data_IF_261540595794
#
_entry.id   IF_261540595794
#
_cell.length_a   1.000
_cell.length_b   1.000
_cell.length_c   1.000
_cell.angle_alpha   90.00
_cell.angle_beta   90.00
_cell.angle_gamma   90.00
#
_symmetry.space_group_name_H-M   'P 1'
#
loop_
_entity.id
_entity.type
_entity.pdbx_description
1 polymer ?
#
# COMPACT_ATOMS: atom_id res chain seq x y z
N UNK A 1 1.20 -14.57 -14.70
CA UNK A 1 1.50 -12.95 -14.90
C UNK A 1 1.04 -12.77 -16.53
N UNK A 2 0.87 -10.86 -15.91
CA UNK A 2 0.71 -10.51 -17.04
C UNK A 2 1.43 -10.15 -17.96
N UNK A 3 0.86 -10.06 -19.61
CA UNK A 3 1.53 -9.73 -20.50
C UNK A 3 1.38 -8.62 -21.21
N UNK A 4 2.36 -7.89 -21.78
CA UNK A 4 2.06 -7.06 -23.07
C UNK A 4 1.39 -7.24 -24.39
N UNK A 5 0.26 -6.83 -24.54
CA UNK A 5 -0.67 -6.79 -25.90
C UNK A 5 0.08 -6.71 -27.10
N UNK A 6 1.10 -5.45 -26.97
CA UNK A 6 2.11 -5.20 -28.15
C UNK A 6 3.50 -4.99 -27.90
N UNK A 7 4.10 -6.29 -27.37
CA UNK A 7 5.70 -5.92 -27.01
C UNK A 7 6.56 -5.24 -27.94
N UNK A 8 6.33 -5.51 -29.22
CA UNK A 8 7.38 -4.61 -30.13
C UNK A 8 7.35 -3.46 -29.62
N UNK A 9 6.19 -3.06 -30.00
CA UNK A 9 5.11 -1.22 -29.69
C UNK A 9 6.06 -1.21 -28.04
N UNK A 10 6.46 -1.78 -27.40
CA UNK A 10 7.11 -1.42 -26.24
C UNK A 10 8.32 -1.64 -25.89
N UNK A 11 8.96 -2.33 -26.80
CA UNK A 11 10.37 -2.33 -27.00
C UNK A 11 11.09 -1.50 -27.84
N UNK A 12 10.44 -0.81 -28.95
CA UNK A 12 10.65 0.29 -29.44
C UNK A 12 10.31 1.82 -29.07
N UNK A 13 9.22 1.88 -27.93
CA UNK A 13 9.07 3.14 -26.97
C UNK A 13 10.06 3.13 -26.08
N UNK A 14 10.68 1.85 -25.51
CA UNK A 14 11.77 1.65 -24.42
C UNK A 14 13.13 2.14 -25.11
N UNK A 15 13.76 1.63 -26.49
CA UNK A 15 15.10 2.68 -26.89
C UNK A 15 14.83 3.43 -27.14
N UNK A 16 13.57 3.97 -28.02
CA UNK A 16 13.51 5.80 -27.95
C UNK A 16 13.35 6.47 -26.98
N UNK A 17 13.29 6.38 -25.56
CA UNK A 17 12.98 6.61 -24.77
C UNK A 17 14.80 6.15 -23.49
N UNK A 18 14.83 5.44 -23.67
CA UNK A 18 16.53 5.68 -23.58
C UNK A 18 17.49 6.16 -24.12
N UNK A 19 17.05 6.15 -25.04
CA UNK A 19 18.22 7.46 -26.25
C UNK A 19 17.98 8.83 -25.83
N UNK A 20 16.58 9.12 -25.75
CA UNK A 20 16.35 10.74 -25.63
C UNK A 20 16.78 11.16 -23.95
N UNK A 21 16.96 12.51 -23.68
CA UNK A 21 17.55 13.03 -22.54
C UNK A 21 16.27 13.29 -21.61
N UNK A 22 14.71 12.72 -22.06
CA UNK A 22 13.60 12.38 -21.23
C UNK A 22 13.71 11.78 -19.95
N UNK A 23 13.70 12.67 -18.34
CA UNK A 23 13.67 11.43 -17.92
C UNK A 23 14.93 11.33 -17.46
N UNK A 24 16.26 11.60 -17.69
CA UNK A 24 17.30 11.39 -17.08
C UNK A 24 18.26 11.64 -18.07
N UNK A 25 19.58 11.10 -18.38
CA UNK A 25 20.72 10.93 -19.30
C UNK A 25 20.14 10.42 -20.37
N UNK A 26 20.66 10.77 -21.91
CA UNK A 26 20.83 9.52 -22.62
C UNK A 26 21.06 8.49 -22.38
N UNK A 27 21.26 7.33 -23.38
CA UNK A 27 21.26 6.06 -22.81
C UNK A 27 20.98 5.06 -22.02
N UNK A 28 20.58 6.10 -20.40
CA UNK A 28 20.67 5.36 -19.52
C UNK A 28 19.37 5.18 -19.10
N UNK A 29 18.55 3.79 -18.58
CA UNK A 29 17.55 3.43 -17.90
C UNK A 29 17.50 4.01 -16.70
N UNK A 30 16.17 5.02 -16.39
CA UNK A 30 15.53 5.60 -15.41
C UNK A 30 14.70 5.24 -14.66
N UNK A 31 14.13 5.30 -13.29
CA UNK A 31 13.09 5.13 -12.72
C UNK A 31 12.18 6.12 -13.77
N UNK A 32 12.22 7.33 -13.89
CA UNK A 32 11.56 8.37 -14.44
C UNK A 32 11.04 7.74 -16.18
N UNK A 33 12.14 7.69 -16.63
CA UNK A 33 12.13 6.88 -18.06
C UNK A 33 10.96 5.76 -17.76
N UNK A 34 11.28 4.72 -16.99
CA UNK A 34 10.45 3.23 -16.72
C UNK A 34 8.75 4.03 -16.87
N UNK A 35 8.58 5.31 -15.83
CA UNK A 35 7.12 5.81 -15.84
C UNK A 35 6.86 6.52 -16.80
N UNK A 36 7.31 7.30 -18.16
CA UNK A 36 7.00 7.51 -19.68
C UNK A 36 6.78 6.74 -20.50
N UNK A 37 7.59 5.27 -20.05
CA UNK A 37 7.39 4.50 -21.25
C UNK A 37 5.75 3.84 -21.28
N UNK A 38 5.79 3.64 -19.35
CA UNK A 38 4.41 3.05 -19.06
C UNK A 38 3.36 3.89 -19.88
N UNK A 39 3.30 5.56 -19.52
CA UNK A 39 2.15 6.39 -20.45
C UNK A 39 2.52 6.38 -21.86
N UNK A 40 3.57 6.43 -22.54
CA UNK A 40 3.49 6.29 -23.84
C UNK A 40 3.02 5.10 -24.53
N UNK A 41 3.43 3.95 -24.22
CA UNK A 41 2.48 2.68 -24.25
C UNK A 41 1.14 2.90 -24.06
N UNK A 42 0.40 2.82 -23.16
CA UNK A 42 -0.53 3.25 -23.06
C UNK A 42 -1.47 4.24 -24.03
N UNK A 43 -0.85 5.47 -23.96
CA UNK A 43 -1.14 6.71 -24.83
C UNK A 43 -1.19 6.05 -26.58
N UNK A 44 -0.39 5.22 -26.95
CA UNK A 44 -0.55 4.34 -28.04
C UNK A 44 -1.06 3.52 -27.94
N UNK A 45 -2.15 2.70 -27.42
CA UNK A 45 -2.96 1.52 -27.43
C UNK A 45 -1.98 0.78 -26.81
N UNK A 46 -1.21 0.38 -25.98
CA UNK A 46 -0.54 -0.65 -25.44
C UNK A 46 -1.30 -1.05 -24.16
N UNK A 47 -1.19 -2.06 -23.75
CA UNK A 47 -2.41 -2.71 -22.48
C UNK A 47 -1.67 -4.52 -22.48
N UNK A 48 -2.27 -4.66 -21.76
CA UNK A 48 -2.07 -5.84 -20.47
C UNK A 48 -3.30 -6.83 -20.49
N UNK A 49 -2.51 -7.86 -20.98
CA UNK A 49 -3.95 -8.85 -20.51
C UNK A 49 -3.04 -10.31 -19.56
N UNK A 50 -4.01 -10.96 -19.24
CA UNK A 50 -4.12 -11.83 -18.16
C UNK A 50 -3.99 -11.54 -16.82
N UNK A 51 -4.33 -12.31 -15.97
CA UNK A 51 -4.27 -12.17 -14.46
C UNK A 51 -3.14 -10.78 -13.90
N UNK A 52 -3.03 -10.40 -12.82
CA UNK A 52 -1.49 -9.39 -12.07
C UNK A 52 -1.10 -10.70 -11.42
N UNK A 53 0.20 -10.80 -11.45
CA UNK A 53 0.87 -11.75 -10.21
C UNK A 53 0.59 -11.46 -9.04
N UNK A 54 0.88 -12.23 -8.25
CA UNK A 54 1.44 -11.54 -6.58
C UNK A 54 1.93 -10.55 -6.02
N UNK A 55 2.77 -10.41 -7.23
CA UNK A 55 3.87 -9.36 -6.68
C UNK A 55 3.15 -7.81 -6.92
N UNK A 56 2.41 -8.08 -8.26
CA UNK A 56 1.62 -6.88 -8.68
C UNK A 56 -0.41 -6.63 -7.85
N UNK A 57 -0.26 -7.77 -7.17
CA UNK A 57 -1.02 -7.34 -6.61
C UNK A 57 -1.17 -7.23 -4.75
N UNK A 58 0.04 -7.26 -4.67
CA UNK A 58 1.00 -6.92 -3.16
C UNK A 58 1.26 -5.14 -3.39
N UNK A 59 1.62 -5.53 -4.44
CA UNK A 59 2.02 -3.52 -4.77
C UNK A 59 0.55 -2.72 -4.88
N UNK A 60 -0.25 -2.90 -5.58
CA UNK A 60 -1.22 -2.31 -5.84
C UNK A 60 -2.07 -2.25 -4.38
N UNK A 61 -2.24 -3.63 -3.57
CA UNK A 61 -2.65 -3.43 -1.86
C UNK A 61 -1.82 -2.52 -0.86
N UNK A 62 -0.33 -2.52 -1.56
CA UNK A 62 0.27 -1.43 -1.08
C UNK A 62 -0.18 -0.11 -1.09
N UNK A 63 -0.15 0.25 -2.81
CA UNK A 63 -0.53 1.60 -2.87
C UNK A 63 -1.96 2.38 -2.40
N UNK A 64 -3.13 1.03 -2.49
CA UNK A 64 -4.33 1.56 -2.05
C UNK A 64 -4.65 1.57 -0.27
N UNK A 65 -3.48 1.70 0.41
CA UNK A 65 -3.46 1.86 1.86
C UNK A 65 -3.41 3.31 2.09
N UNK A 66 -3.15 4.14 1.14
CA UNK A 66 -3.36 5.57 1.82
C UNK A 66 -2.02 5.66 2.78
N UNK A 67 -0.84 5.72 2.50
CA UNK A 67 -0.08 6.47 3.21
C UNK A 67 0.48 7.03 3.44
N UNK A 68 0.43 7.81 4.77
CA UNK A 68 0.52 9.16 5.08
C UNK A 68 1.11 9.50 6.30
N UNK A 69 1.78 10.49 6.25
CA UNK A 69 1.88 11.39 8.11
C UNK A 69 0.69 11.46 8.72
N UNK A 70 1.22 11.55 10.31
CA UNK A 70 0.06 11.96 11.57
C UNK A 70 -0.89 13.01 11.10
N UNK A 71 -0.03 13.87 10.38
CA UNK A 71 -0.93 14.97 9.57
C UNK A 71 -1.89 15.08 8.61
N UNK A 72 -1.63 13.98 8.01
CA UNK A 72 -2.37 13.56 6.70
C UNK A 72 -1.70 14.02 4.93
N UNK A 73 -0.25 14.80 5.68
CA UNK A 73 0.73 14.58 4.56
C UNK A 73 1.45 13.86 3.85
N UNK A 74 1.70 13.76 2.39
CA UNK A 74 2.40 12.45 1.79
C UNK A 74 3.71 13.17 1.99
N UNK A 75 4.48 14.02 2.25
CA UNK A 75 5.61 14.86 2.39
C UNK A 75 6.34 14.15 3.48
N UNK A 76 6.53 13.46 3.90
CA UNK A 76 7.67 12.98 5.31
C UNK A 76 8.84 13.32 5.91
N UNK A 77 9.81 13.55 4.80
CA UNK A 77 10.63 14.38 5.26
C UNK A 77 10.72 16.03 5.08
N UNK A 78 11.23 16.77 6.33
CA UNK A 78 11.14 18.16 6.00
C UNK A 78 12.18 18.25 7.20
N UNK A 79 13.33 19.58 6.89
CA UNK A 79 13.84 20.31 7.87
C UNK A 79 14.97 19.29 9.05
N UNK A 80 15.56 18.19 8.55
CA UNK A 80 16.65 17.51 8.61
C UNK A 80 15.61 16.06 9.88
N UNK A 81 14.26 16.43 9.64
CA UNK A 81 13.96 15.50 10.04
C UNK A 81 12.74 14.32 9.50
N UNK A 82 12.39 13.25 9.55
CA UNK A 82 11.28 12.46 9.18
C UNK A 82 9.83 12.30 9.96
N UNK A 83 8.91 12.46 9.66
CA UNK A 83 7.65 12.06 10.31
C UNK A 83 7.49 10.77 9.92
N UNK A 84 6.84 10.19 11.35
CA UNK A 84 6.14 8.87 10.71
C UNK A 84 5.78 8.56 10.02
N UNK A 85 5.41 7.38 8.93
CA UNK A 85 4.99 7.07 7.62
C UNK A 85 4.03 6.02 7.88
N UNK A 86 2.90 5.95 7.84
CA UNK A 86 1.85 4.84 8.19
C UNK A 86 0.47 4.56 7.20
N UNK A 87 0.38 3.68 7.17
CA UNK A 87 -1.05 3.76 5.88
C UNK A 87 -2.01 4.39 6.89
N UNK A 88 -3.12 4.63 6.56
CA UNK A 88 -4.39 5.62 6.74
C UNK A 88 -4.80 5.08 8.10
N UNK A 89 -5.27 3.78 7.64
CA UNK A 89 -5.82 2.75 8.72
C UNK A 89 -5.25 2.45 9.57
N UNK A 90 -3.73 1.83 9.57
CA UNK A 90 -3.20 2.00 11.02
C UNK A 90 -3.19 3.39 11.81
N UNK A 91 -3.03 4.12 11.00
CA UNK A 91 -3.20 5.68 11.91
C UNK A 91 -5.09 5.59 12.61
N UNK A 92 -6.03 5.06 11.96
CA UNK A 92 -6.88 5.27 12.42
C UNK A 92 -7.26 4.20 14.09
N UNK A 93 -6.54 3.08 13.77
CA UNK A 93 -5.98 2.19 14.96
C UNK A 93 -5.49 2.74 16.03
N UNK A 94 -5.01 3.69 15.87
CA UNK A 94 -4.02 4.18 17.20
C UNK A 94 -4.57 5.49 18.40
N UNK A 95 -4.96 5.89 19.56
CA UNK A 95 -5.11 6.61 20.16
C UNK A 95 -4.28 7.28 19.66
N UNK A 96 -4.77 8.81 20.20
CA UNK A 96 -3.94 10.62 20.14
C UNK A 96 -2.58 10.06 20.59
N UNK A 97 -2.36 9.83 21.93
CA UNK A 97 -0.98 9.24 22.60
C UNK A 97 -0.33 8.48 22.01
N UNK A 98 -0.55 7.49 21.33
CA UNK A 98 0.02 6.38 20.67
C UNK A 98 0.89 7.03 19.22
N UNK A 99 -0.30 8.35 18.80
CA UNK A 99 0.23 8.45 17.39
C UNK A 99 0.98 9.38 17.52
N UNK A 100 0.98 9.98 18.38
CA UNK A 100 2.35 11.43 19.18
C UNK A 100 3.46 10.76 18.82
N UNK A 101 3.26 9.48 20.13
CA UNK A 101 4.61 9.00 20.60
C UNK A 101 5.30 8.16 19.55
N UNK A 102 4.84 7.33 18.95
CA UNK A 102 4.86 6.85 17.55
C UNK A 102 5.99 7.75 16.18
N UNK A 103 5.31 9.17 16.46
CA UNK A 103 5.75 10.14 15.51
C UNK A 103 7.15 10.55 16.17
N UNK A 104 7.18 11.05 17.45
CA UNK A 104 8.08 11.63 18.15
C UNK A 104 9.21 10.75 17.96
N UNK A 105 9.14 9.67 18.31
CA UNK A 105 10.25 8.52 18.09
C UNK A 105 10.99 8.24 16.50
N UNK A 106 10.06 8.65 15.46
CA UNK A 106 10.78 9.05 14.53
C UNK A 106 11.53 9.93 14.35
N UNK A 107 10.90 11.19 15.08
CA UNK A 107 11.47 12.72 14.12
C UNK A 107 12.82 12.49 15.14
N UNK A 108 12.48 12.44 16.68
CA UNK A 108 13.89 12.03 17.23
C UNK A 108 15.05 11.45 16.95
N UNK A 109 15.06 10.33 15.96
CA UNK A 109 16.00 9.79 15.94
C UNK A 109 16.16 10.10 14.48
N UNK A 110 15.37 10.51 13.51
CA UNK A 110 16.03 11.43 12.64
C UNK A 110 16.65 12.53 12.98
N UNK A 111 16.57 13.08 13.26
CA UNK A 111 17.60 14.43 13.89
C UNK A 111 19.11 13.53 14.07
N UNK A 112 19.33 12.91 14.69
CA UNK A 112 19.96 12.24 15.51
C UNK A 112 20.92 10.91 13.78
N UNK A 113 20.79 11.60 12.91
CA UNK A 113 20.67 10.53 11.63
C UNK A 113 19.94 9.35 11.19
N UNK A 114 19.48 8.67 12.35
CA UNK A 114 18.78 7.38 12.04
C UNK A 114 17.80 7.32 10.84
N UNK A 115 17.96 7.05 10.04
CA UNK A 115 17.19 6.78 8.83
C UNK A 115 16.05 5.53 9.67
N UNK A 116 17.04 4.50 9.98
CA UNK A 116 15.76 3.39 10.13
C UNK A 116 15.44 3.50 11.62
N UNK A 117 14.10 3.58 12.15
CA UNK A 117 13.25 3.28 13.08
C UNK A 117 12.26 2.88 13.72
N UNK A 118 12.43 1.88 14.32
CA UNK A 118 10.88 0.86 14.83
C UNK A 118 9.36 1.35 14.97
N UNK A 119 9.08 0.95 14.66
CA UNK A 119 7.56 1.67 14.97
C UNK A 119 7.51 1.05 16.70
N UNK A 120 6.99 2.32 17.12
CA UNK A 120 6.05 1.27 18.78
C UNK A 120 5.26 0.50 18.63
N UNK A 121 5.64 -0.60 19.49
CA UNK A 121 4.47 -1.43 19.45
C UNK A 121 3.06 -1.50 19.26
N UNK A 122 1.98 -0.61 19.78
CA UNK A 122 0.80 -0.08 19.60
C UNK A 122 0.90 0.04 17.52
N UNK A 123 2.14 0.58 17.15
CA UNK A 123 1.93 1.36 15.77
C UNK A 123 2.58 0.61 14.88
N UNK A 124 3.01 -1.09 15.62
CA UNK A 124 3.85 -1.71 14.74
C UNK A 124 2.54 -2.93 14.74
N UNK A 125 1.22 -3.39 15.54
CA UNK A 125 0.91 -4.02 15.63
C UNK A 125 -0.76 -3.01 14.27
N UNK A 126 -1.23 -1.93 14.61
CA UNK A 126 -1.71 -1.77 13.82
C UNK A 126 -1.35 -1.32 11.88
N UNK A 127 0.19 -1.41 11.88
CA UNK A 127 0.10 -1.73 10.83
C UNK A 127 -0.08 -2.88 10.04
N UNK A 128 0.61 -3.85 10.90
CA UNK A 128 -0.20 -5.81 10.73
C UNK A 128 -1.49 -5.55 10.49
N UNK A 129 -2.30 -5.20 11.66
CA UNK A 129 -3.85 -5.28 11.09
C UNK A 129 -4.08 -4.59 9.90
N UNK A 130 -3.83 -3.38 9.81
CA UNK A 130 -4.17 -2.75 8.13
C UNK A 130 -3.61 -3.40 7.05
N UNK A 131 -2.67 -4.27 7.25
CA UNK A 131 -2.31 -4.76 6.14
C UNK A 131 -2.96 -5.94 5.50
N UNK A 132 -3.47 -6.67 6.71
CA UNK A 132 -4.59 -7.93 6.79
C UNK A 132 -5.67 -7.40 6.54
N UNK A 133 -6.49 -6.31 6.82
CA UNK A 133 -8.23 -5.92 6.55
C UNK A 133 -8.23 -5.34 4.97
N UNK A 134 -7.30 -4.69 4.49
CA UNK A 134 -7.16 -4.06 3.30
C UNK A 134 -7.15 -5.15 2.32
N UNK A 135 -6.51 -6.43 2.75
CA UNK A 135 -6.87 -7.73 1.64
C UNK A 135 -8.16 -8.15 1.64
N UNK A 136 -9.02 -8.14 2.56
CA UNK A 136 -10.30 -8.64 3.03
C UNK A 136 -11.36 -7.90 1.77
N UNK A 137 -10.78 -7.04 2.49
CA UNK A 137 -12.29 -5.79 1.54
C UNK A 137 -12.44 -5.41 0.23
N UNK A 138 -11.10 -5.92 -0.24
CA UNK A 138 -10.70 -6.22 -2.09
C UNK A 138 -10.56 -7.52 -2.79
N UNK A 139 -10.95 -8.31 -2.15
CA UNK A 139 -11.41 -9.99 -2.32
C UNK A 139 -13.04 -9.44 -2.65
N UNK A 140 -13.51 -10.78 -3.35
CA UNK A 140 -14.77 -10.99 -3.20
C UNK A 140 -15.37 -11.54 -2.14
N UNK A 141 -16.59 -11.73 -1.24
CA UNK A 141 -16.98 -12.17 -0.56
C UNK A 141 -16.54 -13.48 -0.20
N UNK A 142 -16.61 -14.17 -0.98
CA UNK A 142 -16.13 -15.85 -1.01
C UNK A 142 -14.53 -16.03 -1.06
N UNK A 143 -13.68 -15.84 -1.17
CA UNK A 143 -12.38 -15.53 -1.02
C UNK A 143 -12.06 -14.69 0.47
N UNK A 144 -12.77 -13.82 0.41
CA UNK A 144 -12.80 -13.22 1.92
C UNK A 144 -12.70 -13.95 2.76
N UNK A 145 -14.44 -14.69 2.61
CA UNK A 145 -14.59 -15.47 3.54
C UNK A 145 -13.56 -16.61 4.12
N UNK A 146 -12.88 -16.99 2.94
CA UNK A 146 -11.88 -17.98 3.51
C UNK A 146 -10.67 -17.58 4.11
N UNK A 147 -10.45 -16.35 4.13
CA UNK A 147 -9.01 -15.83 5.29
C UNK A 147 -9.41 -15.52 6.22
N UNK A 148 -10.93 -15.09 6.44
CA UNK A 148 -11.33 -14.63 8.15
C UNK A 148 -10.93 -15.40 9.50
N UNK A 149 -10.48 -17.18 8.65
CA UNK A 149 -10.54 -18.08 9.82
C UNK A 149 -8.91 -17.68 10.53
N UNK A 150 -8.10 -17.15 9.29
CA UNK A 150 -6.55 -16.98 9.58
C UNK A 150 -6.28 -15.73 10.36
N UNK A 151 -7.13 -14.84 10.68
CA UNK A 151 -6.89 -13.67 11.32
C UNK A 151 -7.02 -13.88 13.11
N UNK A 152 -5.94 -13.14 13.42
CA UNK A 152 -6.25 -12.78 14.88
C UNK A 152 -7.45 -12.31 15.45
N UNK A 153 -7.66 -11.72 16.68
CA UNK A 153 -8.85 -11.11 16.87
C UNK A 153 -8.52 -9.56 16.89
N UNK A 154 -7.63 -9.24 17.06
CA UNK A 154 -6.92 -7.37 16.29
C UNK A 154 -7.62 -7.46 15.19
N UNK A 155 -7.16 -8.86 14.05
CA UNK A 155 -7.04 -8.16 12.88
C UNK A 155 -8.80 -7.92 12.26
N UNK A 156 -9.22 -9.41 13.09
CA UNK A 156 -10.66 -9.30 12.60
C UNK A 156 -11.67 -8.01 13.27
N UNK A 157 -11.62 -7.41 14.21
CA UNK A 157 -12.10 -6.20 14.96
C UNK A 157 -11.66 -5.31 13.99
N UNK A 158 -10.50 -5.25 13.31
CA UNK A 158 -9.89 -4.07 12.25
C UNK A 158 -10.83 -4.61 10.93
N UNK A 159 -10.82 -5.48 10.64
CA UNK A 159 -11.87 -5.80 9.42
C UNK A 159 -13.14 -6.20 9.52
N UNK A 160 -13.34 -5.82 10.63
CA UNK A 160 -15.22 -5.81 10.69
C UNK A 160 -15.65 -4.25 10.71
N UNK A 161 -14.43 -3.35 11.20
CA UNK A 161 -14.95 -2.00 11.38
C UNK A 161 -14.22 -1.13 9.87
N UNK A 162 -13.78 -1.87 8.79
CA UNK A 162 -13.90 -1.83 7.63
C UNK A 162 -14.57 -1.78 6.62
N UNK A 163 -14.98 -2.72 6.96
CA UNK A 163 -16.10 -3.51 5.82
C UNK A 163 -17.47 -2.71 6.47
N UNK A 164 -17.62 -2.37 7.44
CA UNK A 164 -18.93 -1.35 8.54
C UNK A 164 -18.83 -0.02 7.48
N UNK A 165 -17.71 0.86 7.95
CA UNK A 165 -17.41 1.80 7.22
C UNK A 165 -17.17 1.71 5.42
N UNK A 166 -17.35 1.09 5.22
CA UNK A 166 -17.23 0.74 3.74
C UNK A 166 -17.83 0.01 2.85
N UNK A 167 -17.62 -1.14 2.04
CA UNK A 167 -18.45 -1.59 1.30
C UNK A 167 -19.52 -2.43 1.83
N UNK A 168 -19.75 -2.50 3.53
CA UNK A 168 -21.12 -2.94 3.90
C UNK A 168 -21.35 -4.48 3.35
N UNK A 169 -20.47 -5.68 3.30
CA UNK A 169 -21.33 -6.37 2.98
C UNK A 169 -21.36 -7.32 3.74
N UNK A 170 -22.93 -7.78 3.79
CA UNK A 170 -23.61 -8.48 5.32
C UNK A 170 -23.35 -9.54 5.44
N UNK A 171 -22.76 -10.64 4.04
CA UNK A 171 -22.33 -11.97 4.52
C UNK A 171 -20.60 -11.74 5.44
N UNK A 172 -20.01 -10.94 4.78
CA UNK A 172 -18.86 -10.96 5.34
C UNK A 172 -18.49 -10.23 6.41
N UNK A 173 -19.30 -9.09 6.90
CA UNK A 173 -19.68 -8.92 8.71
C UNK A 173 -20.13 -10.10 9.38
N UNK A 174 -21.54 -10.67 9.00
CA UNK A 174 -21.83 -12.00 9.32
C UNK A 174 -20.97 -12.99 10.19
N UNK A 175 -19.61 -13.43 8.79
CA UNK A 175 -18.17 -14.41 8.63
C UNK A 175 -17.79 -13.62 9.57
N UNK A 176 -17.53 -12.46 10.05
CA UNK A 176 -16.01 -11.43 11.00
C UNK A 176 -17.13 -11.80 12.22
N UNK A 177 -18.01 -11.26 12.73
CA UNK A 177 -19.10 -10.71 13.82
C UNK A 177 -18.68 -12.79 14.73
N UNK A 178 -19.11 -13.78 13.84
CA UNK A 178 -19.15 -15.07 14.06
C UNK A 178 -17.83 -15.71 14.14
N UNK A 179 -16.76 -15.26 13.64
CA UNK A 179 -15.25 -15.56 13.51
C UNK A 179 -15.18 -14.97 15.36
N UNK A 180 -15.44 -14.28 15.65
CA UNK A 180 -14.76 -12.97 16.84
C UNK A 180 -15.53 -13.60 17.75
N UNK A 181 -16.86 -14.10 17.47
CA UNK A 181 -18.12 -14.82 18.96
C UNK A 181 -17.39 -16.05 19.40
N UNK A 182 -16.10 -16.88 18.35
CA UNK A 182 -15.62 -17.95 18.62
C UNK A 182 -14.17 -18.02 19.00
N UNK A 183 -13.65 -16.59 19.78
CA UNK A 183 -12.28 -16.60 19.72
C UNK A 183 -12.59 -15.55 21.16
#
# INVERSE_FOLDING_TARGET
>A
MARYTKPELREQLKEEIKASDRGGRPGQWSARKSQLLTKEYQKRGGGYQGPKDERQKSLQQWGDQKWRTRQGGTRARHDGETDRYLPDQAWKQLSAEQRQATDAKKRKASKSGKQYVANTGPAKRARRNAVSSGSLTDLPVAEAARHVRDLDTGQLRAALREERAGKGRKTLIQRLESALGRR
#
